data_IF_847373901862
#
_entry.id   IF_847373901862
#
_cell.length_a   1.000
_cell.length_b   1.000
_cell.length_c   1.000
_cell.angle_alpha   90.00
_cell.angle_beta   90.00
_cell.angle_gamma   90.00
#
_symmetry.space_group_name_H-M   'P 1'
#
loop_
_entity.id
_entity.type
_entity.pdbx_description
1 polymer ?
#
# COMPACT_ATOMS: atom_id res chain seq x y z
N UNK A 1 -14.25 -13.06 1.14
CA UNK A 1 -14.50 -12.21 2.49
C UNK A 1 -15.81 -11.71 2.27
N UNK A 2 -15.92 -10.52 1.93
CA UNK A 2 -16.95 -9.61 1.54
C UNK A 2 -18.64 -9.88 1.53
N UNK A 3 -18.57 -11.42 0.81
CA UNK A 3 -19.84 -12.28 1.05
C UNK A 3 -20.10 -12.97 2.35
N UNK A 4 -19.27 -12.44 3.31
CA UNK A 4 -19.79 -13.28 4.48
C UNK A 4 -20.71 -12.24 5.51
N UNK A 5 -20.99 -13.31 6.10
CA UNK A 5 -22.06 -12.24 7.13
C UNK A 5 -21.51 -11.06 7.95
N UNK A 6 -22.38 -10.01 8.12
CA UNK A 6 -21.59 -8.42 8.62
C UNK A 6 -20.81 -9.14 10.20
N UNK A 7 -22.06 -10.11 11.11
CA UNK A 7 -21.29 -9.99 12.19
C UNK A 7 -19.90 -11.14 12.25
N UNK A 8 -19.56 -12.53 11.32
CA UNK A 8 -18.46 -12.65 10.84
C UNK A 8 -17.44 -11.84 10.57
N UNK A 9 -17.61 -10.64 9.57
CA UNK A 9 -16.41 -9.74 9.03
C UNK A 9 -16.55 -8.77 10.96
N UNK A 10 -17.19 -8.61 11.59
CA UNK A 10 -17.19 -7.95 12.51
C UNK A 10 -16.10 -7.74 13.65
N UNK A 11 -15.98 -9.49 13.86
CA UNK A 11 -15.45 -10.21 14.83
C UNK A 11 -14.04 -10.25 14.38
N UNK A 12 -13.48 -9.81 13.32
CA UNK A 12 -11.83 -9.93 12.86
C UNK A 12 -12.01 -7.84 12.74
N UNK A 13 -12.37 -7.19 13.27
CA UNK A 13 -12.20 -5.93 13.24
C UNK A 13 -10.88 -5.51 13.91
N UNK A 14 -10.63 -4.27 12.95
CA UNK A 14 -9.24 -3.57 13.29
C UNK A 14 -8.97 -2.84 14.43
N UNK A 15 -10.19 -2.73 15.39
CA UNK A 15 -10.13 -2.53 16.98
C UNK A 15 -9.59 -3.72 17.83
N UNK A 16 -10.03 -4.70 17.17
CA UNK A 16 -9.82 -6.15 17.97
C UNK A 16 -8.22 -6.11 17.94
N UNK A 17 -7.13 -5.73 17.34
CA UNK A 17 -5.64 -5.72 16.78
C UNK A 17 -5.13 -4.71 17.12
N UNK A 18 -3.95 -4.66 18.19
CA UNK A 18 -3.11 -3.93 18.62
C UNK A 18 -1.99 -3.62 17.52
N UNK A 19 -2.37 -4.25 16.61
CA UNK A 19 -1.28 -4.78 15.40
C UNK A 19 -1.93 -4.02 14.07
N UNK A 20 -2.82 -3.13 13.94
CA UNK A 20 -3.59 -2.57 12.80
C UNK A 20 -3.82 -3.28 11.59
N UNK A 21 -4.55 -5.04 12.01
CA UNK A 21 -4.64 -6.10 11.08
C UNK A 21 -6.49 -6.10 11.03
N UNK A 22 -6.97 -6.35 10.28
CA UNK A 22 -8.35 -6.68 10.37
C UNK A 22 -9.08 -5.90 9.60
N UNK A 23 -10.67 -5.94 9.53
CA UNK A 23 -11.82 -5.34 8.78
C UNK A 23 -11.96 -3.99 9.23
N UNK A 24 -12.33 -3.34 8.42
CA UNK A 24 -12.55 -1.88 8.34
C UNK A 24 -14.03 -2.00 7.80
N UNK A 25 -15.17 -1.51 8.34
CA UNK A 25 -16.66 -0.83 7.72
C UNK A 25 -16.17 -0.09 6.76
N UNK A 26 -17.53 0.03 5.61
CA UNK A 26 -17.50 1.07 4.43
C UNK A 26 -17.31 2.70 5.39
N UNK A 27 -16.22 3.17 5.30
CA UNK A 27 -16.92 4.67 5.55
C UNK A 27 -15.91 5.01 6.94
N UNK A 28 -15.13 3.79 7.56
CA UNK A 28 -14.25 3.76 8.37
C UNK A 28 -12.76 4.54 8.58
N UNK A 29 -12.52 4.98 7.23
CA UNK A 29 -11.52 5.59 6.75
C UNK A 29 -11.48 7.10 6.42
N UNK A 30 -10.52 8.10 6.33
CA UNK A 30 -10.69 9.16 6.00
C UNK A 30 -9.25 9.42 5.14
N UNK A 31 -9.43 10.41 3.95
CA UNK A 31 -8.04 10.05 3.10
C UNK A 31 -8.43 12.44 3.61
N UNK A 32 -7.90 12.82 4.23
CA UNK A 32 -7.69 14.36 4.07
C UNK A 32 -9.05 15.07 4.44
N UNK A 33 -9.26 14.46 6.01
CA UNK A 33 -10.38 14.60 6.34
C UNK A 33 -11.87 14.42 5.73
N UNK A 34 -11.94 14.09 4.66
CA UNK A 34 -13.03 13.15 4.16
C UNK A 34 -13.11 11.56 4.38
N UNK A 35 -14.59 11.08 4.35
CA UNK A 35 -14.88 9.58 4.42
C UNK A 35 -14.55 9.15 2.82
N UNK A 36 -13.68 7.76 3.01
CA UNK A 36 -13.66 6.91 1.81
C UNK A 36 -14.75 5.88 1.69
N UNK A 37 -15.55 5.96 0.79
CA UNK A 37 -16.33 5.16 0.53
C UNK A 37 -16.27 3.79 0.19
N UNK A 38 -15.16 2.80 1.11
CA UNK A 38 -14.82 1.55 0.79
C UNK A 38 -15.02 0.68 1.81
N UNK A 39 -15.20 -0.43 2.00
CA UNK A 39 -14.57 -1.38 3.19
C UNK A 39 -13.72 -2.19 2.73
N UNK A 40 -12.71 -2.61 3.76
CA UNK A 40 -11.74 -3.71 3.57
C UNK A 40 -11.24 -4.53 4.76
N UNK A 41 -10.36 -5.57 4.53
CA UNK A 41 -10.06 -6.08 5.40
C UNK A 41 -7.81 -5.85 5.03
N UNK A 42 -7.46 -5.54 6.19
CA UNK A 42 -5.71 -5.29 6.22
C UNK A 42 -4.77 -6.33 6.57
N UNK A 43 -4.16 -6.85 5.70
CA UNK A 43 -3.53 -7.93 6.30
C UNK A 43 -2.09 -7.93 6.24
N UNK A 44 -1.20 -8.33 6.81
CA UNK A 44 -0.05 -8.20 6.51
C UNK A 44 1.13 -9.64 6.43
N UNK A 45 2.78 -9.34 6.84
CA UNK A 45 3.57 -10.67 7.33
C UNK A 45 2.68 -11.37 8.72
N UNK A 46 2.41 -12.79 8.21
CA UNK A 46 2.32 -13.33 9.13
C UNK A 46 3.26 -13.65 10.70
N UNK A 47 3.37 -12.69 11.67
CA UNK A 47 4.52 -12.81 12.86
C UNK A 47 3.88 -13.11 14.20
N UNK A 48 4.89 -13.41 15.07
CA UNK A 48 4.79 -13.59 16.47
C UNK A 48 4.75 -11.82 16.99
N UNK A 49 3.97 -11.53 17.54
CA UNK A 49 3.72 -10.50 18.64
C UNK A 49 5.12 -10.11 19.01
N UNK A 50 5.49 -8.68 19.21
CA UNK A 50 6.83 -8.13 19.70
C UNK A 50 6.15 -8.51 21.46
N UNK A 51 6.68 -8.79 22.24
CA UNK A 51 6.54 -8.87 23.55
C UNK A 51 7.21 -8.02 24.26
N UNK A 52 8.74 -7.66 24.19
CA UNK A 52 9.58 -6.89 24.56
C UNK A 52 9.31 -5.44 24.71
N UNK A 53 9.00 -5.35 26.16
CA UNK A 53 8.47 -3.80 26.93
C UNK A 53 9.20 -2.72 26.08
N UNK A 54 10.64 -2.86 26.19
CA UNK A 54 12.26 -2.19 25.96
C UNK A 54 12.08 -1.77 23.96
N UNK A 55 10.66 -2.63 23.71
CA UNK A 55 10.99 -2.63 21.97
C UNK A 55 10.20 -1.19 22.06
N UNK A 56 10.76 -0.20 20.73
CA UNK A 56 10.34 0.78 20.20
C UNK A 56 9.03 1.10 20.10
N UNK A 57 7.81 1.80 20.07
CA UNK A 57 6.64 1.88 19.89
C UNK A 57 6.57 1.62 18.40
N UNK A 58 6.95 1.69 17.49
CA UNK A 58 6.57 0.70 15.87
C UNK A 58 6.79 -0.36 15.71
N UNK A 59 7.39 -0.99 16.79
CA UNK A 59 7.42 -2.50 16.94
C UNK A 59 5.94 -3.20 17.09
N UNK A 60 5.01 -2.75 17.82
CA UNK A 60 3.65 -3.07 18.22
C UNK A 60 3.11 -3.31 16.72
N UNK A 61 3.82 -2.81 15.19
CA UNK A 61 2.84 -2.47 14.31
C UNK A 61 3.22 -4.90 13.65
N UNK A 62 4.01 -5.32 14.27
CA UNK A 62 4.60 -6.59 13.92
C UNK A 62 3.63 -7.30 15.12
N UNK A 63 2.99 -8.24 14.35
CA UNK A 63 1.92 -9.36 15.09
C UNK A 63 1.23 -10.16 14.15
N UNK A 64 0.26 -10.94 14.64
CA UNK A 64 -0.77 -11.96 13.88
C UNK A 64 -1.69 -11.11 13.17
N UNK A 65 -2.31 -11.65 12.42
CA UNK A 65 -3.45 -11.43 11.15
C UNK A 65 -4.29 -11.84 11.99
N UNK A 66 -5.58 -11.01 12.22
CA UNK A 66 -7.05 -11.62 12.07
C UNK A 66 -7.56 -12.67 11.06
N UNK A 67 -7.89 -13.83 11.08
CA UNK A 67 -8.72 -14.36 10.03
C UNK A 67 -10.16 -14.75 10.51
N UNK A 68 -11.20 -14.65 9.60
CA UNK A 68 -12.21 -15.14 9.83
C UNK A 68 -12.75 -16.50 10.35
N UNK A 69 -13.16 -17.06 11.04
CA UNK A 69 -13.80 -19.13 10.81
C UNK A 69 -14.36 -19.11 9.83
N UNK A 70 -15.05 -18.22 9.19
CA UNK A 70 -15.67 -18.85 7.80
C UNK A 70 -15.19 -19.18 6.63
N UNK A 71 -14.00 -18.84 6.70
CA UNK A 71 -13.18 -18.41 5.31
C UNK A 71 -11.33 -19.27 5.63
N UNK A 72 -11.70 -20.67 5.85
CA UNK A 72 -10.31 -20.99 6.42
C UNK A 72 -8.88 -20.44 5.32
N UNK A 73 -9.42 -20.95 4.13
CA UNK A 73 -8.75 -20.89 2.96
C UNK A 73 -8.05 -19.85 2.90
N UNK A 74 -8.45 -18.84 3.56
CA UNK A 74 -8.38 -16.69 3.03
C UNK A 74 -6.59 -16.76 3.89
N UNK A 75 -6.03 -17.94 4.56
CA UNK A 75 -5.07 -17.42 5.21
C UNK A 75 -3.51 -18.14 4.63
N UNK A 76 -4.02 -19.18 3.98
CA UNK A 76 -3.07 -20.08 2.50
C UNK A 76 -3.16 -19.42 1.64
N UNK A 77 -4.21 -18.69 1.33
CA UNK A 77 -4.26 -17.63 -0.05
C UNK A 77 -3.65 -16.40 0.10
N UNK A 78 -3.27 -15.64 1.11
CA UNK A 78 -2.66 -14.68 1.37
C UNK A 78 -1.16 -14.90 1.72
N UNK A 79 -0.54 -15.67 2.37
CA UNK A 79 0.51 -16.28 2.58
C UNK A 79 1.10 -16.45 1.28
N UNK A 80 0.57 -17.30 0.02
CA UNK A 80 0.60 -17.34 -0.99
C UNK A 80 1.25 -16.05 -1.99
N UNK A 81 -0.40 -15.51 -2.29
CA UNK A 81 -0.45 -14.34 -2.66
C UNK A 81 1.12 -12.85 -2.00
N UNK A 82 1.16 -12.97 -1.11
CA UNK A 82 2.42 -11.92 -0.09
C UNK A 82 3.86 -12.48 -0.39
N UNK A 83 4.01 -13.98 -0.63
CA UNK A 83 5.20 -14.03 -1.08
C UNK A 83 6.15 -14.10 -2.30
N UNK A 84 4.85 -14.35 -3.19
CA UNK A 84 4.81 -14.06 -4.77
C UNK A 84 4.58 -12.41 -5.03
N UNK A 85 4.08 -11.56 -4.38
CA UNK A 85 4.44 -10.15 -4.45
C UNK A 85 5.42 -9.74 -4.05
N UNK A 86 6.38 -10.29 -2.56
CA UNK A 86 7.46 -9.81 -2.00
C UNK A 86 8.85 -9.94 -3.22
N UNK A 87 8.52 -11.39 -3.65
CA UNK A 87 9.46 -11.78 -4.82
C UNK A 87 9.68 -10.63 -5.71
N UNK A 88 8.05 -10.48 -6.54
CA UNK A 88 8.23 -9.35 -8.19
C UNK A 88 8.37 -8.15 -7.32
N UNK A 89 8.55 -7.63 -5.78
CA UNK A 89 8.83 -6.39 -5.94
C UNK A 89 10.49 -6.18 -5.21
N UNK A 90 10.85 -7.38 -4.67
CA UNK A 90 12.20 -7.52 -4.86
C UNK A 90 13.08 -7.67 -6.02
N UNK A 91 12.63 -8.23 -7.15
CA UNK A 91 13.36 -8.28 -8.24
C UNK A 91 12.75 -6.98 -8.61
N UNK A 92 11.65 -6.00 -8.80
CA UNK A 92 12.09 -4.50 -9.55
C UNK A 92 12.59 -3.78 -8.67
N UNK A 93 12.84 -4.12 -7.60
CA UNK A 93 14.18 -3.31 -6.75
C UNK A 93 15.83 -3.30 -7.62
N UNK A 94 15.82 -4.87 -7.70
CA UNK A 94 16.99 -4.83 -8.62
C UNK A 94 17.25 -4.35 -9.47
N UNK A 95 16.16 -4.12 -10.54
CA UNK A 95 15.79 -3.95 -11.67
C UNK A 95 16.25 -2.47 -11.85
N UNK A 96 15.72 -1.61 -10.94
CA UNK A 96 15.57 -0.11 -10.50
C UNK A 96 17.02 0.13 -10.23
N UNK A 97 17.61 -0.44 -8.92
CA UNK A 97 18.79 0.18 -8.81
C UNK A 97 19.85 0.14 -10.22
N UNK A 98 19.94 -1.10 -10.79
CA UNK A 98 20.90 -0.92 -12.26
C UNK A 98 20.29 -0.07 -13.01
N UNK A 99 18.86 0.27 -12.40
CA UNK A 99 18.74 1.30 -14.23
C UNK A 99 19.10 2.46 -13.38
N UNK A 100 19.22 3.38 -12.32
CA UNK A 100 19.65 3.77 -11.53
C UNK A 100 21.25 4.12 -11.45
N UNK A 101 22.03 3.15 -11.96
CA UNK A 101 23.34 3.18 -11.97
C UNK A 101 23.60 3.07 -10.29
N UNK A 102 23.22 2.04 -9.27
CA UNK A 102 23.83 1.42 -8.33
C UNK A 102 23.66 0.15 -8.72
N UNK A 103 24.53 -1.04 -7.61
CA UNK A 103 24.53 -1.79 -7.24
C UNK A 103 22.72 -2.64 -7.12
N UNK A 104 22.89 -3.88 -7.78
CA UNK A 104 21.70 -4.29 -7.62
C UNK A 104 20.68 -4.91 -6.40
N UNK A 105 22.12 -5.18 -5.11
CA UNK A 105 21.94 -5.36 -3.92
C UNK A 105 21.96 -3.62 -3.29
N UNK A 106 21.98 -2.48 -3.72
CA UNK A 106 21.99 -1.45 -2.96
C UNK A 106 20.90 -1.39 -1.61
N UNK A 107 19.35 -1.65 -1.74
CA UNK A 107 18.24 -2.08 -0.96
C UNK A 107 18.68 -2.79 -0.02
N UNK A 108 18.92 -4.56 -0.35
CA UNK A 108 19.05 -5.52 0.08
C UNK A 108 18.78 -5.99 1.42
N UNK A 109 19.73 -4.86 2.15
CA UNK A 109 20.00 -4.68 3.66
C UNK A 109 18.28 -4.06 4.29
N UNK A 110 18.08 -3.16 3.92
CA UNK A 110 16.46 -2.39 4.39
C UNK A 110 15.65 -3.70 4.46
N UNK A 111 15.89 -4.62 3.38
CA UNK A 111 14.53 -5.61 3.44
C UNK A 111 15.33 -7.04 3.63
N UNK A 112 15.94 -7.12 4.29
CA UNK A 112 16.81 -8.37 4.67
C UNK A 112 15.61 -8.70 5.66
N UNK A 113 15.61 -9.77 6.29
CA UNK A 113 15.06 -10.88 7.49
C UNK A 113 13.52 -10.57 7.38
N UNK A 114 12.86 -9.36 7.40
CA UNK A 114 11.79 -8.85 8.18
C UNK A 114 11.02 -7.62 6.96
N UNK A 115 10.90 -7.55 5.73
CA UNK A 115 10.51 -6.29 5.17
C UNK A 115 8.55 -6.17 5.90
N UNK A 116 8.62 -5.25 6.06
CA UNK A 116 7.25 -4.81 6.38
C UNK A 116 6.08 -4.76 5.25
N UNK A 117 5.51 -5.91 5.00
CA UNK A 117 4.46 -6.08 3.92
C UNK A 117 2.86 -5.46 4.06
N UNK A 118 1.98 -5.33 3.51
CA UNK A 118 0.65 -5.11 4.02
C UNK A 118 -0.32 -5.31 2.14
N UNK A 119 -0.85 -6.34 2.69
CA UNK A 119 -2.17 -6.29 1.44
C UNK A 119 -3.52 -5.59 2.03
N UNK A 120 -3.66 -5.24 1.14
CA UNK A 120 -5.62 -4.80 1.47
C UNK A 120 -6.08 -5.15 -0.04
N UNK A 121 -7.18 -6.23 0.89
CA UNK A 121 -8.72 -6.69 0.00
C UNK A 121 -9.43 -5.22 -0.07
N UNK A 122 -9.60 -4.66 -0.78
CA UNK A 122 -10.53 -3.55 -1.05
C UNK A 122 -12.14 -3.71 -1.37
N UNK A 123 -13.01 -3.32 -1.05
CA UNK A 123 -14.21 -3.55 -1.92
C UNK A 123 -14.42 -2.15 -1.86
N UNK A 124 -15.40 -1.50 -3.33
CA UNK A 124 -15.77 -0.14 -2.83
C UNK A 124 -17.19 -0.52 -4.17
N UNK A 125 -18.17 -0.25 -3.10
CA UNK A 125 -19.38 -0.30 -3.03
C UNK A 125 -19.89 0.75 -3.88
N UNK A 126 -20.96 0.72 -4.89
CA UNK A 126 -21.09 2.18 -5.81
C UNK A 126 -21.26 3.01 -4.72
N UNK A 127 -21.36 4.45 -5.26
CA UNK A 127 -22.16 5.52 -4.52
C UNK A 127 -23.63 5.35 -4.71
N UNK A 128 -23.92 6.19 -3.93
CA UNK A 128 -25.48 6.37 -2.75
C UNK A 128 -25.91 7.42 -4.28
N UNK A 129 -27.03 7.44 -4.67
CA UNK A 129 -27.40 8.37 -6.21
C UNK A 129 -27.78 9.84 -5.17
N UNK A 130 -27.64 9.65 -4.17
CA UNK A 130 -27.93 11.49 -3.60
C UNK A 130 -26.39 11.68 -3.03
N UNK A 131 -25.46 10.56 -3.12
CA UNK A 131 -23.73 11.71 -2.58
C UNK A 131 -22.88 11.23 -4.21
N UNK A 132 -23.31 12.71 -4.92
CA UNK A 132 -22.08 12.92 -5.69
C UNK A 132 -20.77 13.43 -5.23
N UNK A 133 -20.49 13.37 -3.89
CA UNK A 133 -18.78 13.58 -3.29
C UNK A 133 -18.09 12.60 -2.61
N UNK A 134 -18.55 11.20 -2.80
CA UNK A 134 -17.81 9.91 -2.37
C UNK A 134 -17.22 9.71 -3.38
N UNK A 135 -16.23 10.04 -2.41
CA UNK A 135 -14.15 9.58 -3.03
C UNK A 135 -14.45 7.94 -2.93
N UNK A 136 -13.66 6.67 -3.56
CA UNK A 136 -13.16 5.63 -2.64
C UNK A 136 -12.38 5.69 -2.17
N UNK A 137 -11.37 6.37 -2.60
CA UNK A 137 -9.82 6.93 -1.83
C UNK A 137 -9.70 8.43 -2.07
N UNK A 138 -9.47 9.05 -1.29
CA UNK A 138 -8.80 10.87 -1.19
C UNK A 138 -7.60 10.23 -2.48
N UNK A 139 -7.22 11.68 -2.67
CA UNK A 139 -6.17 11.93 -3.35
C UNK A 139 -4.82 12.00 -2.40
N UNK A 140 -3.80 10.95 -2.56
CA UNK A 140 -2.45 10.42 -1.53
C UNK A 140 -1.91 10.10 -2.36
N UNK A 141 -0.88 10.04 -1.82
CA UNK A 141 0.62 9.53 -2.32
C UNK A 141 0.95 8.11 -1.48
N UNK A 142 1.59 7.02 -1.63
CA UNK A 142 1.97 5.81 -1.04
C UNK A 142 3.14 6.51 0.12
N UNK A 143 3.29 6.12 1.32
CA UNK A 143 3.97 6.45 2.40
C UNK A 143 5.68 5.58 2.10
N UNK A 144 5.25 4.01 1.64
CA UNK A 144 6.58 2.94 1.21
C UNK A 144 7.16 3.23 0.08
N UNK A 145 7.99 2.29 -0.15
CA UNK A 145 8.55 2.22 -1.43
C UNK A 145 8.02 1.82 -2.39
N UNK A 146 7.17 0.34 -2.50
CA UNK A 146 6.75 0.11 -4.03
C UNK A 146 5.28 -0.72 -3.66
N UNK A 147 4.24 -0.54 -4.89
CA UNK A 147 3.09 -1.03 -4.22
C UNK A 147 2.78 -1.64 -5.50
N UNK A 148 2.35 -2.84 -5.62
CA UNK A 148 1.93 -3.75 -6.43
C UNK A 148 0.30 -3.80 -6.36
N UNK A 149 -0.47 -3.16 -7.33
CA UNK A 149 -2.03 -3.01 -7.81
C UNK A 149 -2.66 -4.14 -8.33
N UNK A 150 -3.36 -4.91 -7.80
CA UNK A 150 -4.54 -5.53 -8.65
C UNK A 150 -5.64 -5.04 -9.04
N UNK A 151 -6.36 -4.77 -9.83
CA UNK A 151 -7.37 -4.25 -9.89
C UNK A 151 -8.08 -5.31 -10.97
N UNK A 152 -9.76 -5.16 -10.52
CA UNK A 152 -10.27 -6.27 -10.93
C UNK A 152 -10.69 -5.91 -12.47
N UNK A 153 -10.69 -7.06 -13.32
CA UNK A 153 -10.48 -6.54 -14.76
C UNK A 153 -11.84 -5.93 -15.09
N UNK A 154 -12.05 -5.22 -15.79
CA UNK A 154 -13.10 -4.18 -16.63
C UNK A 154 -13.59 -3.13 -15.66
N UNK A 155 -12.75 -3.11 -15.04
CA UNK A 155 -13.27 -1.93 -13.71
C UNK A 155 -12.44 -0.80 -13.49
N UNK A 156 -12.91 0.46 -13.71
CA UNK A 156 -12.22 2.09 -13.50
C UNK A 156 -11.87 2.36 -11.98
N UNK A 157 -12.01 3.62 -12.25
CA UNK A 157 -12.03 4.55 -10.84
C UNK A 157 -10.47 4.98 -10.45
N UNK A 158 -9.43 4.48 -10.78
CA UNK A 158 -7.94 4.36 -10.17
C UNK A 158 -7.74 5.65 -11.20
N UNK A 159 -7.45 6.97 -10.62
CA UNK A 159 -6.62 8.02 -11.39
C UNK A 159 -5.62 8.73 -10.27
N UNK A 160 -4.68 8.77 -11.51
CA UNK A 160 -3.29 9.80 -11.00
C UNK A 160 -3.03 10.49 -11.76
N UNK A 161 -2.54 11.57 -10.51
CA UNK A 161 -2.30 13.38 -11.18
C UNK A 161 -0.92 13.28 -12.28
N UNK A 162 -1.48 13.75 -13.15
CA UNK A 162 -0.49 14.46 -14.11
C UNK A 162 -0.41 15.76 -14.63
N UNK A 163 0.57 16.54 -14.43
CA UNK A 163 0.20 18.20 -15.35
C UNK A 163 -0.87 18.84 -14.64
N UNK A 164 -1.02 18.78 -13.66
CA UNK A 164 -2.55 19.41 -12.99
C UNK A 164 -3.45 19.03 -13.30
N UNK A 165 -4.04 17.76 -13.84
CA UNK A 165 -4.75 17.18 -14.10
C UNK A 165 -4.81 15.51 -13.75
N UNK A 166 -5.89 15.31 -14.04
CA UNK A 166 -6.17 13.22 -13.14
C UNK A 166 -6.17 12.41 -14.55
N UNK A 167 -5.92 11.71 -15.16
CA UNK A 167 -5.89 10.24 -15.98
C UNK A 167 -6.22 8.99 -15.26
N UNK A 168 -6.72 8.79 -16.49
CA UNK A 168 -7.38 7.14 -15.85
C UNK A 168 -6.47 6.49 -16.15
N UNK A 169 -6.35 5.16 -14.97
CA UNK A 169 -5.24 3.96 -15.61
C UNK A 169 -6.04 2.53 -14.98
N UNK A 170 -6.34 2.17 -16.67
CA UNK A 170 -7.28 1.27 -16.92
C UNK A 170 -6.63 -0.44 -15.96
N UNK A 171 -7.73 -0.72 -15.53
CA UNK A 171 -7.32 -2.69 -15.72
C UNK A 171 -6.96 -3.07 -16.60
N UNK A 172 -5.73 -3.88 -16.41
CA UNK A 172 -5.32 -4.67 -17.66
C UNK A 172 -5.61 -6.09 -16.70
N UNK A 173 -5.93 -7.07 -17.64
CA UNK A 173 -6.10 -8.45 -16.63
C UNK A 173 -4.11 -9.33 -17.14
N UNK A 174 -4.34 -9.70 -16.00
CA UNK A 174 -2.70 -10.55 -15.87
C UNK A 174 -1.68 -9.14 -15.78
N UNK A 175 -2.01 -7.90 -14.84
CA UNK A 175 -0.97 -6.69 -15.12
C UNK A 175 -1.21 -6.70 -13.76
N UNK A 176 -0.11 -5.68 -12.46
CA UNK A 176 -0.41 -5.00 -11.74
C UNK A 176 -0.18 -3.90 -12.19
N UNK A 177 -1.17 -2.60 -11.93
CA UNK A 177 -0.55 -1.16 -11.49
C UNK A 177 0.51 -0.88 -10.42
N UNK A 178 2.28 -0.68 -11.26
CA UNK A 178 3.22 -0.36 -10.07
C UNK A 178 2.92 0.74 -9.93
N UNK A 179 3.10 1.41 -8.95
CA UNK A 179 3.68 2.75 -8.41
C UNK A 179 4.40 3.01 -6.91
N UNK A 180 5.29 4.14 -7.32
CA UNK A 180 6.36 4.32 -6.32
C UNK A 180 6.08 5.08 -5.28
N UNK A 181 6.31 4.86 -3.78
CA UNK A 181 6.01 5.51 -2.53
C UNK A 181 7.20 6.52 -2.69
N UNK A 182 6.56 7.03 -1.39
CA UNK A 182 7.50 8.27 -0.57
C UNK A 182 8.74 7.96 -0.32
N UNK A 183 9.06 6.96 0.53
CA UNK A 183 10.37 6.27 0.90
C UNK A 183 11.54 6.42 -1.08
N UNK A 184 10.56 6.08 -2.13
CA UNK A 184 11.86 5.22 -2.79
C UNK A 184 12.42 6.85 -3.42
N UNK A 185 11.03 7.63 -3.68
CA UNK A 185 11.23 9.18 -4.10
C UNK A 185 12.45 9.88 -3.23
N UNK A 186 12.55 9.67 -1.67
CA UNK A 186 13.62 10.53 -0.97
C UNK A 186 14.86 9.30 -1.43
N UNK A 187 14.98 7.89 -1.31
CA UNK A 187 15.96 7.10 -1.76
C UNK A 187 16.62 7.48 -3.40
N UNK A 188 16.01 8.04 -4.02
CA UNK A 188 16.68 8.57 -5.29
C UNK A 188 16.49 10.17 -5.06
N UNK A 189 16.40 10.72 -4.12
CA UNK A 189 16.41 12.48 -4.12
C UNK A 189 15.87 12.79 -5.01
N UNK A 190 14.47 12.28 -5.31
CA UNK A 190 13.23 13.04 -6.02
C UNK A 190 13.58 12.59 -7.42
N UNK A 191 14.33 11.95 -7.81
CA UNK A 191 14.58 11.47 -8.94
C UNK A 191 13.22 10.70 -9.85
N UNK A 192 13.02 9.69 -9.06
CA UNK A 192 11.54 9.06 -9.15
C UNK A 192 10.65 9.51 -8.10
N UNK A 193 9.43 10.02 -8.63
CA UNK A 193 8.56 10.26 -7.81
C UNK A 193 7.47 9.88 -7.62
N UNK A 194 6.79 9.76 -6.57
CA UNK A 194 6.01 8.90 -5.55
C UNK A 194 4.48 9.69 -6.29
N UNK A 195 3.59 9.17 -6.75
CA UNK A 195 2.35 9.43 -7.58
C UNK A 195 1.13 9.76 -7.04
N UNK A 196 0.93 11.28 -6.80
CA UNK A 196 -0.84 11.30 -6.44
C UNK A 196 -1.42 10.83 -6.80
N UNK A 197 -2.49 9.44 -6.27
CA UNK A 197 -3.50 9.27 -6.76
C UNK A 197 -4.87 9.27 -5.91
N UNK A 198 -5.67 8.58 -6.70
CA UNK A 198 -7.05 8.31 -5.91
C UNK A 198 -7.70 7.64 -6.75
N UNK A 199 -8.73 7.25 -6.04
CA UNK A 199 -10.29 6.44 -6.42
C UNK A 199 -11.14 6.81 -6.34
N UNK A 200 -12.15 7.01 -7.86
CA UNK A 200 -13.36 7.04 -7.75
C UNK A 200 -14.53 6.44 -7.49
N UNK A 201 -15.25 5.92 -6.27
CA UNK A 201 -15.75 5.51 -6.38
C UNK A 201 -17.22 4.87 -7.21
N UNK A 202 -17.27 3.55 -7.65
CA UNK A 202 -18.27 3.20 -8.70
C UNK A 202 -19.46 3.69 -8.82
N UNK A 203 -20.07 3.89 -10.15
CA UNK A 203 -21.42 4.08 -10.46
C UNK A 203 -22.41 3.26 -9.17
N UNK A 204 -23.69 3.92 -8.80
CA UNK A 204 -24.64 3.23 -8.22
C UNK A 204 -24.93 1.68 -8.12
N UNK A 205 -25.07 0.79 -7.64
CA UNK A 205 -25.72 -0.30 -7.81
C UNK A 205 -24.10 -1.49 -8.75
N UNK A 206 -23.32 -0.25 -8.77
CA UNK A 206 -21.63 -1.17 -9.48
C UNK A 206 -20.93 -1.72 -8.14
N UNK A 207 -19.82 -2.28 -8.27
CA UNK A 207 -18.90 -2.51 -7.24
C UNK A 207 -17.61 -2.83 -7.39
N UNK A 208 -16.75 -2.60 -7.39
CA UNK A 208 -15.06 -2.63 -7.92
C UNK A 208 -14.21 -3.43 -6.76
N UNK A 209 -13.43 -4.58 -7.03
CA UNK A 209 -12.41 -4.73 -5.95
C UNK A 209 -11.20 -4.53 -6.95
N UNK A 210 -10.61 -4.47 -5.53
CA UNK A 210 -8.80 -4.06 -5.69
C UNK A 210 -8.18 -4.74 -4.74
N UNK A 211 -6.98 -5.17 -4.97
CA UNK A 211 -5.68 -6.16 -3.90
C UNK A 211 -4.56 -4.94 -4.54
N UNK A 212 -4.09 -3.72 -3.03
CA UNK A 212 -2.93 -3.29 -3.27
C UNK A 212 -1.68 -4.11 -2.20
N UNK A 213 -0.94 -4.44 -2.68
CA UNK A 213 0.45 -5.30 -1.95
C UNK A 213 1.29 -4.12 -1.80
N UNK A 214 1.64 -3.28 -0.39
CA UNK A 214 2.63 -2.68 -0.31
C UNK A 214 3.68 -3.34 0.54
N UNK A 215 4.76 -2.80 -0.42
CA UNK A 215 6.44 -3.48 0.23
C UNK A 215 7.36 -2.53 1.11
N UNK A 216 7.45 -2.72 2.10
CA UNK A 216 7.72 -1.74 2.41
C UNK A 216 9.38 -2.08 3.56
N UNK A 217 10.61 -1.74 3.99
CA UNK A 217 11.70 -2.15 4.08
C UNK A 217 11.34 -2.65 5.97
N UNK A 218 11.75 -3.17 6.29
CA UNK A 218 11.81 -3.39 7.88
C UNK A 218 11.69 -2.14 8.63
N UNK A 219 10.59 -2.49 9.41
CA UNK A 219 10.59 -1.12 10.91
C UNK A 219 11.68 -0.48 11.32
N UNK A 220 12.15 -1.33 11.56
CA UNK A 220 13.62 -0.53 12.30
C UNK A 220 14.91 -0.37 11.02
N UNK A 221 14.89 -0.73 9.42
CA UNK A 221 15.64 -0.68 8.93
C UNK A 221 15.74 0.88 8.39
N UNK A 222 16.99 1.70 7.57
CA UNK A 222 16.96 3.01 7.03
C UNK A 222 17.05 2.54 5.54
N UNK A 223 16.27 3.48 4.52
CA UNK A 223 16.62 3.32 2.79
C UNK A 223 17.60 3.95 2.75
N UNK A 224 18.63 3.55 2.20
CA UNK A 224 19.89 3.97 1.62
C UNK A 224 18.97 4.94 0.51
N UNK A 225 19.98 6.44 0.18
CA UNK A 225 19.63 7.49 -0.48
C UNK A 225 21.36 6.76 -1.62
N UNK A 226 20.91 6.58 -2.66
CA UNK A 226 21.35 6.44 -3.59
C UNK A 226 22.44 7.33 -4.09
N UNK A 227 23.16 7.21 -4.92
CA UNK A 227 24.30 8.42 -5.74
C UNK A 227 23.71 8.01 -7.00
N UNK A 228 23.16 8.79 -8.04
CA UNK A 228 21.87 9.28 -8.84
C UNK A 228 23.66 9.11 -9.79
N UNK A 229 23.70 8.43 -11.14
CA UNK A 229 25.03 9.51 -11.97
C UNK A 229 24.55 10.46 -12.10
N UNK A 230 25.98 11.39 -12.62
CA UNK A 230 25.44 12.98 -13.33
C UNK A 230 24.33 13.10 -14.35
N UNK A 231 24.49 12.70 -14.86
CA UNK A 231 22.97 12.76 -16.39
C UNK A 231 21.87 12.42 -15.21
N UNK A 232 20.94 11.50 -14.32
CA UNK A 232 19.90 11.20 -13.68
C UNK A 232 20.04 12.45 -12.68
N UNK A 233 20.83 12.68 -11.80
CA UNK A 233 21.15 13.46 -11.03
C UNK A 233 20.74 15.30 -11.14
N UNK A 234 20.91 15.40 -12.53
CA UNK A 234 20.56 16.63 -12.82
C UNK A 234 19.23 16.79 -13.03
N UNK A 235 18.17 15.74 -13.41
CA UNK A 235 17.00 15.80 -13.70
C UNK A 235 15.85 15.24 -11.93
N UNK A 236 16.89 14.79 -10.96
CA UNK A 236 16.54 15.22 -9.70
C UNK A 236 16.06 16.44 -9.00
N UNK A 237 14.63 16.06 -9.04
CA UNK A 237 14.08 18.10 -8.62
C UNK A 237 14.07 18.06 -6.67
N UNK A 238 14.81 17.34 -5.27
CA UNK A 238 14.28 17.31 -4.29
C UNK A 238 12.98 16.21 -4.12
N UNK A 239 12.67 16.08 -2.96
CA UNK A 239 12.07 15.61 -2.47
C UNK A 239 10.35 16.55 -2.34
N UNK A 240 9.19 15.81 -3.11
CA UNK A 240 8.19 16.62 -2.94
C UNK A 240 7.57 16.21 -1.15
N UNK A 241 7.45 16.56 -0.18
CA UNK A 241 7.43 16.21 0.77
C UNK A 241 5.93 16.64 1.56
N UNK A 242 4.84 16.33 1.79
CA UNK A 242 4.17 17.15 2.45
C UNK A 242 4.84 17.73 3.87
N UNK A 243 4.28 18.89 4.22
CA UNK A 243 4.73 19.88 5.51
C UNK A 243 4.01 18.89 6.75
N UNK A 244 3.77 18.33 7.20
CA UNK A 244 2.81 17.16 7.86
C UNK A 244 3.56 16.05 7.89
N UNK A 245 4.25 15.65 6.93
CA UNK A 245 4.61 14.08 6.84
C UNK A 245 6.09 14.26 6.22
N UNK A 246 6.65 14.42 7.23
CA UNK A 246 8.34 14.43 6.67
C UNK A 246 8.92 12.61 7.21
N UNK A 247 9.09 12.59 5.88
CA UNK A 247 9.96 11.25 5.93
C UNK A 247 11.20 11.53 5.90
N UNK A 248 11.70 10.96 7.04
CA UNK A 248 13.60 10.96 7.16
C UNK A 248 14.44 9.92 6.86
N UNK A 249 13.47 8.73 5.79
CA UNK A 249 14.60 7.90 5.34
C UNK A 249 14.24 6.52 6.77
N UNK A 250 13.66 6.43 7.69
CA UNK A 250 13.42 5.29 8.14
C UNK A 250 11.25 5.09 8.00
N UNK A 251 11.43 4.08 8.20
CA UNK A 251 9.62 3.68 7.96
C UNK A 251 9.14 3.62 9.48
N UNK A 252 9.60 3.14 10.61
CA UNK A 252 8.99 3.20 11.74
C UNK A 252 9.41 4.62 12.65
#
# INVERSE_FOLDING_TARGET
FFALPLEDKVRVEMVNSPHFRGYNRTGGELTQGRVDWREQIDIAAERAAVTDRAAPAYMRLEGPNQWPSGLPELRETFTVWEQRCAAIGARLLREWALALGSPADVFDDAFADRPSTLIKLVRYPGRREDDRAAQGVGAHKDPGVLTLLMIEPGKGGLQVEHLGGWIDAPAMPGAFVVNIGELMEFATSGYLKATTHRVVSPAPGDVRLSIPFFLNPALDSTMPVIDLPPVLAADARGVTQDPDNVISGTFG
#
